data_IF_717231656905
#
_entry.id   IF_717231656905
#
_cell.length_a   1.000
_cell.length_b   1.000
_cell.length_c   1.000
_cell.angle_alpha   90.00
_cell.angle_beta   90.00
_cell.angle_gamma   90.00
#
_symmetry.space_group_name_H-M   'P 1'
#
loop_
_entity.id
_entity.type
_entity.pdbx_description
1 polymer ?
#
# COMPACT_ATOMS: atom_id res chain seq x y z
N UNK A 1 6.93 15.13 -25.60
CA UNK A 1 6.71 14.12 -26.15
C UNK A 1 7.00 14.33 -27.87
N UNK A 2 7.99 13.80 -28.77
CA UNK A 2 7.54 14.12 -29.85
C UNK A 2 8.37 13.06 -31.14
N UNK A 3 7.52 12.38 -31.92
CA UNK A 3 8.04 11.58 -32.89
C UNK A 3 9.01 11.73 -33.90
N UNK A 4 9.38 13.46 -34.27
CA UNK A 4 10.38 13.70 -35.05
C UNK A 4 11.83 13.61 -33.96
N UNK A 5 12.19 13.89 -32.47
CA UNK A 5 12.85 13.53 -32.06
C UNK A 5 12.96 11.77 -31.29
N UNK A 6 12.45 11.49 -31.76
CA UNK A 6 12.27 9.84 -31.64
C UNK A 6 11.97 9.64 -30.26
N UNK A 7 11.48 10.66 -29.12
CA UNK A 7 11.65 10.12 -27.21
C UNK A 7 9.77 9.66 -27.26
N UNK A 8 8.91 9.19 -28.22
CA UNK A 8 7.68 8.98 -27.76
C UNK A 8 8.03 7.39 -26.66
N UNK A 9 7.35 7.73 -25.98
CA UNK A 9 7.02 6.33 -25.04
C UNK A 9 5.92 5.41 -25.40
N UNK A 10 5.77 4.38 -26.13
CA UNK A 10 4.78 3.18 -26.32
C UNK A 10 4.65 2.80 -25.12
N UNK A 11 3.36 3.17 -24.52
CA UNK A 11 2.16 2.84 -23.29
C UNK A 11 2.38 1.09 -23.20
N UNK A 12 2.08 0.40 -24.78
CA UNK A 12 2.36 -1.07 -24.81
C UNK A 12 3.58 -1.86 -24.21
N UNK A 13 4.58 -1.06 -24.80
CA UNK A 13 6.07 -1.70 -24.55
C UNK A 13 5.84 -1.20 -22.97
N UNK A 14 5.93 -0.37 -22.42
CA UNK A 14 6.41 -0.20 -20.96
C UNK A 14 5.11 -1.01 -20.05
N UNK A 15 4.14 -0.91 -20.24
CA UNK A 15 3.47 -1.96 -19.81
C UNK A 15 3.88 -3.51 -19.58
N UNK A 16 4.67 -4.18 -20.78
CA UNK A 16 5.03 -5.08 -20.82
C UNK A 16 6.48 -5.07 -19.96
N UNK A 17 7.22 -4.34 -19.33
CA UNK A 17 8.11 -4.19 -18.85
C UNK A 17 7.94 -4.06 -17.33
N UNK A 18 6.93 -3.17 -16.78
CA UNK A 18 6.61 -2.85 -15.82
C UNK A 18 5.90 -3.47 -14.90
N UNK A 19 5.04 -4.52 -15.93
CA UNK A 19 3.42 -5.08 -15.47
C UNK A 19 2.50 -3.70 -15.51
N UNK A 20 1.10 -4.56 -15.85
CA UNK A 20 -0.18 -3.79 -16.44
C UNK A 20 -0.19 -2.84 -14.64
N UNK A 21 -0.40 -3.38 -13.94
CA UNK A 21 -0.85 -2.28 -12.59
C UNK A 21 0.16 -1.87 -11.87
N UNK A 22 1.87 -2.24 -11.80
CA UNK A 22 2.83 -1.11 -11.92
C UNK A 22 2.78 0.16 -12.24
N UNK A 23 2.61 0.12 -13.43
CA UNK A 23 2.17 1.46 -14.99
C UNK A 23 1.29 2.06 -14.43
N UNK A 24 -0.31 1.52 -14.51
CA UNK A 24 -1.12 1.59 -13.83
C UNK A 24 -1.07 3.04 -12.80
N UNK A 25 -0.32 2.56 -11.48
CA UNK A 25 -0.53 2.74 -10.64
C UNK A 25 0.69 4.05 -10.30
N UNK A 26 1.67 4.31 -11.64
CA UNK A 26 2.75 5.35 -11.50
C UNK A 26 1.43 6.33 -12.03
N UNK A 27 0.87 5.68 -13.08
CA UNK A 27 0.55 6.99 -13.97
C UNK A 27 -0.45 7.75 -13.16
N UNK A 28 -1.36 7.28 -12.34
CA UNK A 28 -2.16 7.76 -11.07
C UNK A 28 -1.31 8.06 -9.87
N UNK A 29 -0.69 7.98 -9.06
CA UNK A 29 0.18 9.05 -9.03
C UNK A 29 0.91 9.90 -9.29
N UNK A 30 2.07 9.65 -10.08
CA UNK A 30 3.02 10.76 -10.67
C UNK A 30 2.12 11.44 -11.87
N UNK A 31 1.17 11.20 -12.39
CA UNK A 31 0.33 11.76 -13.52
C UNK A 31 -0.59 13.28 -12.68
N UNK A 32 -0.64 14.17 -13.24
CA UNK A 32 -1.76 15.23 -12.70
C UNK A 32 -2.27 15.27 -13.91
N UNK A 33 -3.44 16.23 -13.71
CA UNK A 33 -4.78 15.93 -14.89
C UNK A 33 -4.76 17.03 -15.38
N UNK A 34 -4.16 18.19 -14.06
CA UNK A 34 -4.48 19.47 -13.89
C UNK A 34 -2.82 20.17 -14.60
N UNK A 35 -1.67 19.21 -14.56
CA UNK A 35 -0.86 20.35 -14.90
C UNK A 35 0.11 19.37 -15.73
N UNK A 36 1.14 19.03 -16.68
CA UNK A 36 2.28 18.69 -16.94
C UNK A 36 3.10 17.62 -16.19
N UNK A 37 3.16 16.05 -16.90
CA UNK A 37 4.50 15.62 -15.58
C UNK A 37 5.08 15.30 -16.72
N UNK A 38 6.84 15.11 -16.18
CA UNK A 38 7.42 14.62 -16.55
C UNK A 38 8.07 12.89 -16.21
N UNK A 39 7.94 12.36 -17.62
CA UNK A 39 8.35 10.81 -17.34
C UNK A 39 9.72 10.57 -17.68
N UNK A 40 9.86 9.72 -17.02
CA UNK A 40 11.24 8.62 -17.11
C UNK A 40 10.85 7.34 -16.41
N UNK A 41 11.49 5.82 -17.07
CA UNK A 41 11.53 4.82 -16.73
C UNK A 41 12.21 4.69 -15.18
N UNK A 42 13.16 5.30 -15.47
CA UNK A 42 13.79 4.97 -13.58
C UNK A 42 12.34 5.79 -12.32
N UNK A 43 12.01 6.36 -12.69
CA UNK A 43 10.61 7.45 -11.69
C UNK A 43 9.94 6.11 -12.11
N UNK A 44 9.56 5.67 -12.41
CA UNK A 44 8.65 4.04 -12.60
C UNK A 44 9.28 3.37 -11.53
N UNK A 45 10.31 3.24 -11.95
CA UNK A 45 10.69 1.69 -10.92
C UNK A 45 10.95 2.30 -9.93
N UNK A 46 11.50 3.60 -9.61
CA UNK A 46 11.57 3.93 -7.76
C UNK A 46 9.63 3.78 -7.17
N UNK A 47 9.38 4.42 -8.07
CA UNK A 47 8.00 4.74 -7.35
C UNK A 47 7.27 2.79 -7.37
N UNK A 48 7.42 2.41 -7.92
CA UNK A 48 7.04 0.38 -7.79
C UNK A 48 7.52 -0.03 -6.99
N UNK A 49 8.40 0.58 -6.93
CA UNK A 49 9.26 0.09 -5.69
C UNK A 49 9.18 0.20 -4.37
N UNK A 50 9.41 1.69 -4.01
CA UNK A 50 9.31 2.25 -2.60
C UNK A 50 7.72 2.23 -1.98
N UNK A 51 6.47 2.29 -3.07
CA UNK A 51 5.16 1.84 -2.75
C UNK A 51 4.64 0.77 -2.85
N UNK A 52 4.36 0.04 -4.15
CA UNK A 52 3.46 -1.45 -4.06
C UNK A 52 5.11 -2.48 -3.68
N UNK A 53 6.56 -2.45 -3.75
CA UNK A 53 7.04 -3.70 -3.65
C UNK A 53 7.30 -3.32 -1.54
N UNK A 54 7.96 -1.55 -1.84
CA UNK A 54 8.38 -1.84 -0.29
C UNK A 54 7.42 -1.60 1.16
N UNK A 55 5.98 -1.09 0.63
CA UNK A 55 5.18 -0.65 1.54
C UNK A 55 4.41 -1.60 1.84
N UNK A 56 3.32 -1.84 0.44
CA UNK A 56 1.95 -2.81 0.53
C UNK A 56 2.79 -4.56 0.00
N UNK A 57 3.56 -4.70 -0.38
CA UNK A 57 4.36 -6.18 -0.82
C UNK A 57 4.92 -6.44 0.50
N UNK A 58 5.59 -5.65 1.21
CA UNK A 58 6.21 -6.40 2.36
C UNK A 58 5.52 -6.16 3.64
N UNK A 59 4.26 -5.62 3.83
CA UNK A 59 3.13 -5.55 4.41
C UNK A 59 2.04 -7.14 4.18
N UNK A 60 1.92 -7.58 3.31
CA UNK A 60 1.54 -8.79 2.67
C UNK A 60 2.07 -9.60 2.99
N UNK A 61 3.83 -9.30 2.98
CA UNK A 61 4.78 -10.35 3.36
C UNK A 61 5.01 -10.97 4.35
N UNK A 62 4.66 -9.81 5.74
CA UNK A 62 4.87 -10.27 7.13
C UNK A 62 3.82 -10.34 7.56
N UNK A 63 2.49 -10.12 7.06
CA UNK A 63 0.86 -11.14 7.62
C UNK A 63 0.80 -12.23 6.97
N UNK A 64 1.36 -12.62 5.28
CA UNK A 64 1.09 -14.19 4.56
C UNK A 64 2.58 -15.28 5.44
N UNK A 65 3.78 -14.49 5.87
CA UNK A 65 4.58 -15.40 6.66
C UNK A 65 3.80 -16.50 7.47
N UNK A 66 4.73 -17.36 7.25
CA UNK A 66 4.29 -19.08 8.25
C UNK A 66 4.94 -18.46 9.51
N UNK A 67 5.39 -17.87 10.21
CA UNK A 67 5.72 -17.63 11.40
C UNK A 67 4.96 -16.71 12.27
N UNK A 68 4.13 -16.23 11.37
CA UNK A 68 2.55 -14.95 12.07
C UNK A 68 1.47 -16.06 11.20
N UNK A 69 1.31 -16.17 10.23
CA UNK A 69 -0.04 -16.80 9.31
C UNK A 69 0.41 -18.34 9.05
N UNK A 70 0.89 -19.50 10.02
CA UNK A 70 0.87 -20.73 9.40
C UNK A 70 -0.01 -21.43 8.58
N UNK A 71 -1.50 -21.17 9.02
CA UNK A 71 -2.62 -21.74 8.26
C UNK A 71 -2.88 -21.28 7.21
N UNK A 72 -2.30 -20.03 6.54
CA UNK A 72 -2.77 -18.93 5.55
C UNK A 72 -4.24 -18.72 5.41
N UNK A 73 -4.71 -18.31 6.74
CA UNK A 73 -5.87 -18.58 6.96
C UNK A 73 -6.18 -16.73 7.59
N UNK A 74 -7.58 -16.18 7.37
CA UNK A 74 -7.61 -14.86 7.88
C UNK A 74 -8.94 -14.99 8.97
N UNK A 75 -8.46 -14.96 10.07
CA UNK A 75 -9.20 -15.86 11.31
C UNK A 75 -10.55 -14.24 11.55
N UNK A 76 -11.58 -14.37 12.12
CA UNK A 76 -12.46 -13.53 11.83
C UNK A 76 -12.17 -12.45 13.04
N UNK A 77 -12.18 -11.00 12.96
CA UNK A 77 -11.76 -10.23 13.40
C UNK A 77 -12.68 -9.94 15.27
N UNK A 78 -11.89 -10.01 16.23
CA UNK A 78 -12.35 -9.57 17.26
C UNK A 78 -12.04 -8.54 17.74
N UNK A 79 -12.93 -7.53 17.44
CA UNK A 79 -12.47 -5.95 17.75
C UNK A 79 -12.69 -6.43 19.06
N UNK A 80 -13.46 -6.63 19.92
CA UNK A 80 -13.17 -6.86 21.61
C UNK A 80 -11.79 -7.29 21.85
N UNK A 81 -11.03 -7.90 21.63
CA UNK A 81 -9.87 -8.75 22.08
C UNK A 81 -8.89 -7.79 21.52
N UNK A 82 -8.98 -7.24 19.80
CA UNK A 82 -7.82 -5.98 19.63
C UNK A 82 -7.92 -5.18 20.01
N UNK A 83 -9.48 -4.04 21.14
CA UNK A 83 -8.97 -3.44 21.98
C UNK A 83 -8.69 -3.65 23.09
N UNK A 84 -8.76 -4.65 23.54
CA UNK A 84 -7.73 -4.62 25.02
C UNK A 84 -6.31 -4.81 24.91
N UNK A 85 -5.55 -4.97 23.47
CA UNK A 85 -4.56 -5.27 23.34
C UNK A 85 -3.56 -4.26 22.87
N UNK A 86 -4.37 -3.25 21.89
CA UNK A 86 -3.80 -1.86 21.61
C UNK A 86 -4.38 -0.82 22.47
N UNK A 87 -3.44 0.39 22.23
CA UNK A 87 -3.09 1.66 22.63
C UNK A 87 -4.45 2.73 22.37
N UNK A 88 -4.86 3.74 22.99
CA UNK A 88 -5.99 4.28 22.88
C UNK A 88 -6.10 5.55 21.59
N UNK A 89 -4.42 5.72 20.93
CA UNK A 89 -4.16 6.34 19.83
C UNK A 89 -4.19 5.23 18.75
N UNK A 90 -3.97 3.61 19.16
CA UNK A 90 -3.97 3.08 17.72
C UNK A 90 -5.01 2.80 16.90
N UNK A 91 -6.41 2.69 18.50
CA UNK A 91 -7.16 2.52 18.44
C UNK A 91 -8.12 3.26 17.24
N UNK A 92 -7.74 4.59 17.51
CA UNK A 92 -8.09 5.75 16.53
C UNK A 92 -8.27 5.99 15.41
N UNK A 93 -6.50 5.28 14.89
CA UNK A 93 -5.89 5.05 13.49
C UNK A 93 -6.72 3.38 13.14
N UNK A 94 -6.88 2.79 13.96
CA UNK A 94 -8.15 1.63 13.30
C UNK A 94 -9.12 2.06 13.28
N UNK A 95 -9.60 3.00 13.93
CA UNK A 95 -11.10 3.09 13.43
C UNK A 95 -11.32 4.07 12.47
N UNK A 96 -10.34 5.04 11.66
CA UNK A 96 -10.14 5.82 10.73
C UNK A 96 -10.07 5.08 9.46
N UNK A 97 -9.94 3.51 9.53
CA UNK A 97 -9.89 2.45 8.09
C UNK A 97 -11.33 2.71 7.73
N UNK A 98 -12.61 2.30 8.48
CA UNK A 98 -13.66 2.76 8.17
C UNK A 98 -14.07 3.86 7.21
N UNK A 99 -13.45 5.01 7.29
CA UNK A 99 -13.18 6.60 6.57
C UNK A 99 -12.99 6.18 5.58
N UNK A 100 -12.04 5.35 5.13
CA UNK A 100 -11.08 5.54 4.08
C UNK A 100 -11.92 5.14 2.76
N UNK A 101 -12.49 4.39 2.54
CA UNK A 101 -13.46 4.36 1.28
C UNK A 101 -14.10 5.67 1.18
N UNK A 102 -14.63 6.21 1.63
CA UNK A 102 -15.23 7.50 1.97
C UNK A 102 -14.22 8.49 1.27
N UNK A 103 -13.14 8.79 1.63
CA UNK A 103 -12.06 9.51 1.34
C UNK A 103 -11.62 9.69 0.08
N UNK A 104 -11.16 8.04 -0.27
CA UNK A 104 -10.84 8.02 -1.66
C UNK A 104 -11.92 8.45 -2.61
N UNK A 105 -13.41 7.67 -2.42
CA UNK A 105 -14.17 8.28 -3.34
C UNK A 105 -14.33 9.62 -3.42
N UNK A 106 -14.59 10.52 -2.32
CA UNK A 106 -14.63 11.92 -2.46
C UNK A 106 -13.35 12.16 -3.88
N UNK A 107 -11.89 12.11 -3.04
CA UNK A 107 -10.84 11.96 -4.37
C UNK A 107 -10.49 11.71 -5.81
N UNK A 108 -11.73 10.76 -6.03
CA UNK A 108 -11.96 9.97 -7.00
C UNK A 108 -12.90 11.34 -7.84
N UNK A 109 -13.98 11.80 -7.45
CA UNK A 109 -14.77 12.06 -8.07
C UNK A 109 -14.41 13.68 -8.46
N UNK A 110 -13.15 14.40 -7.45
CA UNK A 110 -12.84 15.31 -8.19
C UNK A 110 -11.52 14.99 -9.21
N UNK A 111 -11.16 14.03 -9.29
CA UNK A 111 -10.03 13.33 -10.45
C UNK A 111 -8.86 14.03 -9.66
N UNK A 112 -8.34 13.85 -8.03
CA UNK A 112 -7.75 13.58 -6.94
C UNK A 112 -6.90 12.73 -6.89
N UNK A 113 -6.44 11.81 -8.44
CA UNK A 113 -6.41 10.23 -7.96
C UNK A 113 -4.83 9.80 -7.20
N UNK A 114 -4.21 10.95 -7.60
CA UNK A 114 -2.67 10.90 -6.48
C UNK A 114 -3.28 10.84 -5.28
N UNK A 115 -3.90 11.52 -4.84
CA UNK A 115 -4.31 12.19 -3.51
C UNK A 115 -5.34 10.61 -2.95
N UNK A 116 -5.69 10.52 -3.51
CA UNK A 116 -6.60 8.88 -3.44
C UNK A 116 -5.72 7.89 -3.17
N UNK A 117 -4.24 7.62 -3.95
CA UNK A 117 -3.59 6.85 -3.31
C UNK A 117 -2.49 7.51 -2.31
N UNK A 118 -2.50 8.45 -1.86
CA UNK A 118 -1.53 9.07 -0.70
C UNK A 118 -2.60 8.28 0.35
N UNK A 119 -3.89 8.59 0.82
CA UNK A 119 -4.87 8.46 1.70
C UNK A 119 -4.44 6.87 2.11
N UNK A 120 -4.52 5.97 0.83
CA UNK A 120 -4.37 4.49 1.27
C UNK A 120 -3.12 4.14 1.55
N UNK A 121 -1.72 4.89 1.12
CA UNK A 121 -0.34 4.59 1.13
C UNK A 121 -0.26 5.08 2.79
N UNK A 122 -0.60 6.22 3.11
CA UNK A 122 -0.87 6.46 4.53
C UNK A 122 -1.22 5.38 5.64
N UNK A 123 -2.53 4.85 5.83
CA UNK A 123 -2.45 3.77 5.65
C UNK A 123 -2.07 2.41 6.19
N UNK A 124 -0.79 1.73 4.73
CA UNK A 124 -0.30 1.44 4.89
C UNK A 124 0.97 1.40 5.52
N UNK A 125 1.19 2.61 5.14
CA UNK A 125 2.36 2.80 6.44
C UNK A 125 2.59 2.60 8.02
N UNK A 126 1.25 3.21 8.23
CA UNK A 126 0.58 2.47 9.35
C UNK A 126 0.66 1.39 10.00
N UNK A 127 0.09 0.34 9.28
CA UNK A 127 -0.24 -0.85 9.21
C UNK A 127 1.36 -1.38 8.96
N UNK A 128 2.24 -1.13 8.33
CA UNK A 128 3.88 -1.56 8.34
C UNK A 128 4.40 -1.52 10.22
N UNK A 129 3.82 0.23 10.36
CA UNK A 129 4.46 0.09 11.36
C UNK A 129 4.02 -0.39 12.86
N UNK A 130 2.54 -0.32 12.87
CA UNK A 130 1.87 -1.16 13.75
C UNK A 130 2.14 -3.39 13.77
N UNK A 131 2.52 -3.56 12.43
CA UNK A 131 3.03 -4.61 12.87
C UNK A 131 4.25 -4.81 13.36
N UNK A 132 5.15 -3.75 12.85
CA UNK A 132 6.97 -3.55 13.39
C UNK A 132 6.65 -3.33 15.03
N UNK A 133 5.73 -2.55 15.61
CA UNK A 133 5.80 -2.55 17.02
C UNK A 133 5.27 -3.73 17.85
N UNK A 134 4.21 -4.48 17.40
CA UNK A 134 3.73 -5.19 18.15
C UNK A 134 4.60 -6.84 17.98
N UNK A 135 5.42 -6.80 16.58
CA UNK A 135 6.70 -8.00 16.15
C UNK A 135 5.63 -9.50 16.29
N UNK A 136 4.56 -9.58 15.70
CA UNK A 136 3.54 -10.70 15.78
C UNK A 136 4.32 -12.36 15.24
N UNK A 137 5.58 -12.12 15.06
CA UNK A 137 6.30 -13.38 14.91
C UNK A 137 7.49 -14.12 15.86
N UNK A 138 7.53 -13.03 17.22
CA UNK A 138 8.09 -12.95 17.90
C UNK A 138 6.59 -13.91 19.10
N UNK A 139 5.32 -13.21 19.15
CA UNK A 139 4.53 -13.30 20.00
C UNK A 139 3.86 -14.90 19.52
N UNK A 140 3.85 -15.23 18.26
CA UNK A 140 3.04 -16.99 17.70
C UNK A 140 4.31 -17.38 18.02
N UNK A 141 6.00 -17.39 18.86
CA UNK A 141 6.82 -18.06 19.11
C UNK A 141 6.46 -18.47 20.63
N UNK A 142 5.99 -17.54 21.19
CA UNK A 142 5.92 -17.26 22.70
C UNK A 142 4.96 -18.71 23.20
N UNK A 143 3.76 -17.87 22.23
CA UNK A 143 2.30 -18.80 22.24
C UNK A 143 2.57 -20.45 22.20
N UNK A 144 3.40 -20.44 20.71
CA UNK A 144 4.01 -22.24 20.78
C UNK A 144 4.89 -22.78 21.86
N UNK A 145 5.27 -22.05 22.52
CA UNK A 145 6.47 -22.54 23.50
C UNK A 145 5.47 -22.37 25.01
N UNK A 146 4.41 -22.06 25.03
CA UNK A 146 3.89 -22.63 26.11
C UNK A 146 4.25 -21.63 27.35
N UNK A 147 4.43 -20.23 26.89
CA UNK A 147 5.10 -19.59 28.32
C UNK A 147 4.01 -18.11 27.69
#
# INVERSE_FOLDING_TARGET
>A
MSKSLGNVVDPMDKLRVFGVDGFRYFLLKEGSIHSDCSYADKRVVERINADLANTLGNLLGRCTASSVNRLQELPPLSEAALFEFITQDERQVYNSLYDLPGYVDQHFQQFHFSKALDVIMSQLHWANAFIQAHRPWVLSKEVATGI
#
